data_IF_382951634910
#
_entry.id   IF_382951634910
#
_cell.length_a   1.000
_cell.length_b   1.000
_cell.length_c   1.000
_cell.angle_alpha   90.00
_cell.angle_beta   90.00
_cell.angle_gamma   90.00
#
_symmetry.space_group_name_H-M   'P 1'
#
loop_
_entity.id
_entity.type
_entity.pdbx_description
1 polymer ?
#
# COMPACT_ATOMS: atom_id res chain seq x y z
N UNK A 1 -32.13 28.03 -23.04
CA UNK A 1 -31.34 27.35 -22.49
C UNK A 1 -32.50 26.92 -21.31
N UNK A 2 -32.69 25.34 -21.43
CA UNK A 2 -33.82 24.56 -20.04
C UNK A 2 -32.35 24.23 -18.93
N UNK A 3 -32.95 25.07 -18.23
CA UNK A 3 -31.91 24.38 -16.83
C UNK A 3 -33.16 23.33 -15.93
N UNK A 4 -32.87 22.14 -15.50
CA UNK A 4 -33.50 21.22 -14.53
C UNK A 4 -32.63 21.44 -13.23
N UNK A 5 -33.88 21.94 -12.04
CA UNK A 5 -33.00 21.50 -10.92
C UNK A 5 -33.53 20.21 -9.99
N UNK A 6 -32.69 19.10 -9.92
CA UNK A 6 -33.59 18.14 -8.87
C UNK A 6 -32.93 18.56 -7.77
N UNK A 7 -33.62 17.83 -6.91
CA UNK A 7 -33.39 17.43 -5.34
C UNK A 7 -33.19 16.24 -5.24
N UNK A 8 -32.36 15.94 -4.16
CA UNK A 8 -31.96 14.73 -3.50
C UNK A 8 -33.15 13.79 -3.49
N UNK A 9 -34.43 13.93 -2.92
CA UNK A 9 -35.39 13.32 -2.40
C UNK A 9 -35.98 12.67 -4.33
N UNK A 10 -35.90 13.76 -5.12
CA UNK A 10 -36.32 13.57 -6.76
C UNK A 10 -35.67 12.28 -7.26
N UNK A 11 -34.55 12.78 -7.00
CA UNK A 11 -33.45 11.37 -7.34
C UNK A 11 -33.75 10.16 -7.11
N UNK A 12 -33.50 9.71 -5.96
CA UNK A 12 -33.70 8.80 -4.87
C UNK A 12 -35.17 7.90 -5.02
N UNK A 13 -36.30 8.90 -5.36
CA UNK A 13 -37.25 8.39 -5.83
C UNK A 13 -37.55 8.46 -7.97
N UNK A 14 -36.41 8.29 -8.48
CA UNK A 14 -36.50 8.01 -9.75
C UNK A 14 -36.45 6.54 -10.32
N UNK A 15 -37.58 6.01 -11.06
CA UNK A 15 -37.52 4.66 -11.71
C UNK A 15 -35.59 4.23 -12.08
N UNK A 16 -35.34 2.72 -11.29
CA UNK A 16 -33.70 2.51 -11.52
C UNK A 16 -33.25 2.64 -12.57
N UNK A 17 -34.15 2.88 -13.91
CA UNK A 17 -33.25 2.92 -15.63
C UNK A 17 -32.61 4.83 -15.33
N UNK A 18 -33.41 5.41 -15.12
CA UNK A 18 -33.78 6.73 -15.00
C UNK A 18 -32.23 7.28 -13.79
N UNK A 19 -32.25 6.62 -12.59
CA UNK A 19 -31.26 6.74 -11.76
C UNK A 19 -29.68 6.11 -12.19
N UNK A 20 -29.83 4.73 -13.15
CA UNK A 20 -28.54 4.56 -13.57
C UNK A 20 -27.79 5.27 -14.58
N UNK A 21 -29.01 5.48 -15.89
CA UNK A 21 -28.61 6.96 -16.88
C UNK A 21 -28.21 8.21 -16.28
N UNK A 22 -28.55 8.43 -15.12
CA UNK A 22 -28.15 9.63 -14.32
C UNK A 22 -26.98 9.73 -13.70
N UNK A 23 -26.35 8.18 -13.19
CA UNK A 23 -25.04 8.29 -12.22
C UNK A 23 -24.14 7.91 -13.69
N UNK A 24 -24.59 7.39 -15.13
CA UNK A 24 -23.64 7.70 -15.91
C UNK A 24 -23.62 8.61 -17.11
N UNK A 25 -24.61 9.70 -16.89
CA UNK A 25 -24.45 11.03 -17.20
C UNK A 25 -23.37 11.96 -16.22
N UNK A 26 -23.47 11.62 -14.93
CA UNK A 26 -22.71 12.32 -14.16
C UNK A 26 -21.38 11.81 -14.22
N UNK A 27 -20.98 10.62 -14.81
CA UNK A 27 -19.70 9.61 -14.70
C UNK A 27 -19.23 10.58 -15.69
N UNK A 28 -20.30 10.04 -16.63
CA UNK A 28 -19.60 10.97 -18.44
C UNK A 28 -19.14 12.54 -18.09
N UNK A 29 -20.01 13.37 -17.41
CA UNK A 29 -19.73 14.62 -17.41
C UNK A 29 -18.79 14.82 -16.30
N UNK A 30 -18.46 14.33 -15.39
CA UNK A 30 -17.34 14.76 -13.86
C UNK A 30 -16.17 13.65 -14.58
N UNK A 31 -16.02 12.97 -15.44
CA UNK A 31 -14.97 11.82 -15.90
C UNK A 31 -14.59 10.99 -15.00
N UNK A 32 -13.70 10.15 -14.72
CA UNK A 32 -12.92 9.49 -13.62
C UNK A 32 -12.41 10.93 -12.83
N UNK A 33 -13.15 11.45 -11.88
CA UNK A 33 -12.39 13.24 -11.54
C UNK A 33 -11.58 13.22 -11.49
N UNK A 34 -10.50 14.13 -12.13
CA UNK A 34 -9.72 15.06 -11.73
C UNK A 34 -9.73 15.71 -10.74
N UNK A 35 -9.39 15.33 -10.14
CA UNK A 35 -8.00 15.19 -9.10
C UNK A 35 -6.89 15.77 -9.60
N UNK A 36 -6.27 16.90 -9.79
CA UNK A 36 -5.24 16.96 -10.64
C UNK A 36 -4.21 15.91 -10.76
N UNK A 37 -3.83 16.14 -12.34
CA UNK A 37 -2.74 15.09 -12.96
C UNK A 37 -1.39 15.54 -12.12
N UNK A 38 -1.65 14.75 -10.45
CA UNK A 38 -0.82 14.21 -9.76
C UNK A 38 -0.38 12.70 -10.58
N UNK A 39 0.74 12.48 -11.17
CA UNK A 39 1.13 11.38 -11.80
C UNK A 39 1.04 10.48 -10.68
N UNK A 40 -0.01 9.15 -11.29
CA UNK A 40 -0.25 8.20 -10.50
C UNK A 40 1.04 7.33 -9.91
N UNK A 41 1.46 7.62 -8.21
CA UNK A 41 2.51 7.07 -8.04
C UNK A 41 2.87 6.12 -8.35
N UNK A 42 4.09 6.15 -9.32
CA UNK A 42 4.63 5.46 -9.60
C UNK A 42 5.37 4.44 -8.90
N UNK A 43 4.54 3.40 -8.22
CA UNK A 43 5.21 2.34 -7.68
C UNK A 43 5.55 1.58 -8.43
N UNK A 44 6.86 1.09 -8.10
CA UNK A 44 8.08 0.54 -8.46
C UNK A 44 8.14 -1.03 -7.62
N UNK A 45 8.36 -2.21 -8.58
CA UNK A 45 8.25 -3.66 -7.71
C UNK A 45 9.80 -3.68 -6.83
N UNK A 46 10.28 -3.81 -5.85
CA UNK A 46 10.63 -4.39 -4.70
C UNK A 46 11.19 -5.41 -5.27
N UNK A 47 12.43 -5.95 -5.76
CA UNK A 47 12.94 -7.05 -5.44
C UNK A 47 13.81 -7.42 -4.28
N UNK A 48 13.61 -8.63 -3.54
CA UNK A 48 14.23 -9.39 -2.29
C UNK A 48 15.92 -8.52 -1.85
N UNK A 49 16.78 -8.11 -3.10
CA UNK A 49 18.29 -7.76 -2.71
C UNK A 49 17.97 -6.15 -2.13
N UNK A 50 16.92 -5.54 -3.21
CA UNK A 50 16.56 -4.34 -2.86
C UNK A 50 15.63 -4.14 -1.34
N UNK A 51 15.28 -5.29 -1.20
CA UNK A 51 13.96 -5.14 0.04
C UNK A 51 15.13 -5.05 0.98
N UNK A 52 16.26 -6.01 0.87
CA UNK A 52 17.58 -6.36 2.12
C UNK A 52 18.03 -5.17 2.34
N UNK A 53 18.46 -4.49 0.91
CA UNK A 53 19.42 -3.14 1.17
C UNK A 53 18.71 -2.18 1.58
N UNK A 54 17.54 -2.11 1.74
CA UNK A 54 16.77 -1.00 2.65
C UNK A 54 16.22 -1.63 4.33
N UNK A 55 16.06 -2.89 3.86
CA UNK A 55 16.61 -3.21 5.32
C UNK A 55 17.70 -2.46 6.69
N UNK A 56 18.64 -2.97 5.10
CA UNK A 56 20.03 -2.15 6.07
C UNK A 56 19.90 -0.80 6.35
N UNK A 57 19.30 0.59 5.24
CA UNK A 57 19.38 1.47 5.58
C UNK A 57 18.51 1.63 6.82
N UNK A 58 17.29 1.45 6.61
CA UNK A 58 16.45 2.34 8.09
C UNK A 58 16.11 1.34 9.35
N UNK A 59 17.37 0.07 9.12
CA UNK A 59 17.58 -0.36 10.73
C UNK A 59 17.82 0.59 11.63
N UNK A 60 18.30 1.46 11.70
CA UNK A 60 18.53 2.41 12.90
C UNK A 60 17.29 2.85 13.53
N UNK A 61 16.19 3.35 12.78
CA UNK A 61 15.02 3.50 12.69
C UNK A 61 13.75 1.94 13.27
N UNK A 62 13.96 1.89 14.30
CA UNK A 62 13.30 0.42 14.48
C UNK A 62 11.80 0.48 14.38
N UNK A 63 10.88 1.83 14.26
CA UNK A 63 9.78 2.22 14.23
C UNK A 63 9.62 1.82 12.61
N UNK A 64 10.98 2.06 11.58
CA UNK A 64 10.39 1.86 9.97
C UNK A 64 10.60 0.74 9.93
N UNK A 65 11.39 -0.21 10.88
CA UNK A 65 11.57 -1.71 10.52
C UNK A 65 10.59 -2.23 10.37
N UNK A 66 9.50 -2.04 12.11
CA UNK A 66 8.20 -2.49 11.90
C UNK A 66 7.49 -2.36 11.28
N UNK A 67 7.21 -1.13 10.12
CA UNK A 67 6.20 -0.75 9.51
C UNK A 67 6.59 -1.44 7.83
N UNK A 68 8.05 -1.77 7.89
CA UNK A 68 8.44 -2.38 6.68
C UNK A 68 7.90 -3.89 6.68
N UNK A 69 8.24 -4.41 7.44
CA UNK A 69 7.67 -5.84 7.82
C UNK A 69 5.78 -6.02 7.96
N UNK A 70 5.42 -5.04 8.72
CA UNK A 70 4.39 -4.46 8.68
C UNK A 70 3.68 -4.75 6.85
N UNK A 71 4.28 -3.90 5.83
CA UNK A 71 4.14 -4.36 4.36
C UNK A 71 4.10 -5.89 4.04
N UNK A 72 4.60 -6.68 4.68
CA UNK A 72 4.47 -8.12 4.21
C UNK A 72 4.02 -8.90 4.25
N UNK A 73 2.61 -8.44 5.87
CA UNK A 73 1.31 -9.26 5.87
C UNK A 73 0.66 -9.34 4.67
N UNK A 74 0.18 -10.44 4.22
CA UNK A 74 -0.81 -10.89 3.05
C UNK A 74 -1.83 -10.40 3.56
N UNK A 75 -2.53 -9.89 2.72
CA UNK A 75 -4.12 -9.30 2.08
C UNK A 75 -4.23 -9.24 0.61
N UNK A 76 -5.79 -9.02 0.12
CA UNK A 76 -6.14 -8.91 -0.75
C UNK A 76 -5.20 -7.67 -1.96
N UNK A 77 -4.89 -8.67 -3.39
CA UNK A 77 -4.53 -7.64 -3.80
C UNK A 77 -6.01 -7.30 -4.79
N UNK A 78 -6.36 -6.24 -5.41
CA UNK A 78 -6.87 -6.05 -6.47
C UNK A 78 -6.69 -5.06 -7.02
N UNK A 79 -7.60 -4.15 -8.18
CA UNK A 79 -7.37 -3.46 -9.34
C UNK A 79 -6.70 -4.07 -10.38
N UNK A 80 -6.01 -2.73 -11.55
CA UNK A 80 -5.33 -3.43 -13.18
C UNK A 80 -4.49 -2.41 -13.24
N UNK A 81 -2.91 -1.99 -13.06
CA UNK A 81 -2.67 -3.34 -12.30
C UNK A 81 -2.45 -3.28 -10.90
N UNK A 82 -2.72 -4.76 -10.45
CA UNK A 82 -3.09 -5.57 -9.34
C UNK A 82 -2.10 -4.45 -8.50
N UNK A 83 -2.89 -4.21 -7.00
CA UNK A 83 -2.04 -3.43 -5.94
C UNK A 83 -2.43 -4.14 -4.67
N UNK A 84 -1.84 -4.47 -3.34
CA UNK A 84 -2.19 -4.81 -2.18
C UNK A 84 -2.58 -3.55 -1.53
N UNK A 85 -3.69 -3.53 -0.72
CA UNK A 85 -3.72 -1.94 -0.23
C UNK A 85 -4.48 -2.59 1.27
N UNK A 86 -3.57 -1.60 2.28
CA UNK A 86 -3.54 -1.73 3.47
C UNK A 86 -4.54 -0.47 4.11
N UNK A 87 -5.46 -0.81 5.79
CA UNK A 87 -5.69 0.33 6.23
C UNK A 87 -4.43 1.18 6.76
N UNK A 88 -4.57 2.36 6.78
CA UNK A 88 -2.94 2.84 7.85
C UNK A 88 -2.96 2.54 9.22
N UNK A 89 -4.68 2.66 9.77
CA UNK A 89 -4.55 2.81 10.93
C UNK A 89 -4.26 0.83 11.36
N UNK A 90 -5.02 0.00 10.45
CA UNK A 90 -4.17 -1.25 11.02
C UNK A 90 -2.50 -1.50 10.23
N UNK A 91 -2.05 -0.83 9.84
CA UNK A 91 -0.76 -0.98 9.83
C UNK A 91 0.39 -0.59 10.84
N UNK A 92 -0.49 0.68 11.29
CA UNK A 92 -0.04 1.42 12.79
C UNK A 92 -0.15 0.53 13.98
N UNK A 93 -1.50 0.20 13.70
CA UNK A 93 -1.52 -0.58 15.09
C UNK A 93 -0.46 -2.58 14.68
N UNK A 94 -0.48 -2.59 13.64
CA UNK A 94 0.75 -3.60 13.63
C UNK A 94 2.18 -3.47 14.10
N UNK A 95 2.18 -1.77 13.27
CA UNK A 95 3.34 -1.20 13.53
C UNK A 95 3.59 -1.11 15.38
N UNK A 96 3.04 -1.25 16.17
CA UNK A 96 2.87 -0.79 17.40
C UNK A 96 3.22 0.41 17.52
N UNK A 97 2.60 1.45 16.60
CA UNK A 97 2.91 3.07 16.89
C UNK A 97 1.62 3.48 17.52
N UNK A 98 1.62 4.67 18.18
CA UNK A 98 0.65 5.45 18.86
C UNK A 98 0.41 6.75 18.13
N UNK A 99 1.03 6.71 17.11
CA UNK A 99 0.18 8.14 16.43
C UNK A 99 0.92 7.77 14.86
N UNK A 100 -0.02 7.60 14.04
CA UNK A 100 -0.68 7.91 12.51
C UNK A 100 0.51 8.86 11.70
N UNK A 101 0.96 9.78 12.30
CA UNK A 101 1.92 10.79 12.03
C UNK A 101 3.65 10.22 12.32
N UNK A 102 3.72 9.52 12.74
CA UNK A 102 4.62 8.68 13.26
C UNK A 102 4.64 7.22 12.28
N UNK A 103 3.24 6.89 11.91
CA UNK A 103 3.58 5.84 10.41
C UNK A 103 4.15 6.80 9.31
N UNK A 104 3.30 8.03 9.20
CA UNK A 104 3.17 8.15 7.70
C UNK A 104 4.93 9.08 7.93
N UNK A 105 5.45 9.44 8.54
CA UNK A 105 6.71 9.58 8.74
C UNK A 105 7.63 8.54 8.17
N UNK A 106 7.78 7.58 9.05
CA UNK A 106 8.09 5.98 8.66
C UNK A 106 7.96 5.68 7.23
N UNK A 107 6.52 5.67 6.42
CA UNK A 107 6.16 5.18 5.43
C UNK A 107 7.48 6.22 4.24
N UNK A 108 7.27 7.62 4.68
CA UNK A 108 7.75 8.40 4.02
C UNK A 108 9.58 8.52 3.96
N UNK A 109 10.21 7.87 4.85
CA UNK A 109 11.32 7.27 4.96
C UNK A 109 12.06 6.59 4.54
N UNK A 110 10.93 5.43 4.12
CA UNK A 110 11.19 4.21 3.84
C UNK A 110 10.87 4.34 1.75
N UNK A 111 10.35 4.84 1.18
CA UNK A 111 9.87 5.52 0.20
C UNK A 111 11.40 6.21 -0.07
N UNK A 112 11.76 7.45 0.59
CA UNK A 112 12.80 8.00 -0.14
C UNK A 112 14.51 7.00 -0.23
N UNK A 113 14.27 6.54 1.21
CA UNK A 113 15.12 5.01 1.16
C UNK A 113 15.93 4.23 -0.14
N UNK A 114 14.03 4.13 -0.98
CA UNK A 114 14.22 3.27 -1.78
C UNK A 114 14.37 4.09 -3.21
N UNK A 115 13.75 4.75 -3.83
CA UNK A 115 14.04 6.10 -4.38
C UNK A 115 15.60 6.31 -4.68
N UNK A 116 16.56 6.51 -3.40
CA UNK A 116 18.06 6.98 -3.11
C UNK A 116 18.45 5.57 -3.96
N UNK A 117 18.12 4.11 -3.40
CA UNK A 117 18.89 3.33 -4.08
C UNK A 117 17.91 2.63 -5.88
N UNK A 118 17.37 3.26 -6.30
CA UNK A 118 16.73 2.53 -7.30
C UNK A 118 16.93 3.65 -8.87
N UNK A 119 18.22 4.59 -7.87
CA UNK A 119 18.18 5.78 -8.99
C UNK A 119 16.85 6.54 -10.29
N UNK A 120 15.61 5.97 -9.42
CA UNK A 120 14.29 6.94 -10.05
C UNK A 120 14.18 7.55 -8.69
N UNK A 121 14.13 9.06 -8.94
CA UNK A 121 13.38 9.98 -7.56
C UNK A 121 12.01 10.05 -7.53
N UNK A 122 11.43 9.86 -8.42
CA UNK A 122 9.66 9.12 -8.78
C UNK A 122 9.47 7.83 -8.24
N UNK A 123 10.15 6.64 -7.70
CA UNK A 123 10.26 5.02 -7.78
C UNK A 123 9.79 5.64 -6.17
N UNK A 124 8.45 4.70 -5.99
CA UNK A 124 7.60 4.97 -4.56
C UNK A 124 7.51 3.01 -4.22
N UNK A 125 7.79 2.83 -2.93
CA UNK A 125 7.42 1.61 -2.35
C UNK A 125 6.25 1.16 -2.31
N UNK A 126 5.52 2.55 -1.71
CA UNK A 126 4.20 2.07 -1.40
C UNK A 126 3.75 3.84 -1.20
N UNK A 127 2.02 3.95 -1.53
CA UNK A 127 1.90 4.85 -1.96
C UNK A 127 0.70 5.24 -0.76
N UNK A 128 -0.20 6.45 -0.10
CA UNK A 128 -1.09 6.35 0.54
C UNK A 128 -1.66 7.69 0.50
N UNK A 129 -3.18 7.39 0.27
CA UNK A 129 -4.11 8.49 0.06
C UNK A 129 -5.20 9.07 1.34
N UNK A 130 -5.66 9.75 1.09
CA UNK A 130 -6.59 10.82 1.70
C UNK A 130 -7.59 10.04 2.25
N UNK A 131 -8.20 8.61 1.76
CA UNK A 131 -8.91 8.09 2.54
C UNK A 131 -8.41 7.31 3.64
N UNK A 132 -7.24 7.03 3.87
CA UNK A 132 -6.51 6.47 4.94
C UNK A 132 -5.99 4.86 4.68
N UNK A 133 -5.67 5.07 3.28
CA UNK A 133 -5.04 3.33 2.23
C UNK A 133 -3.50 3.65 2.25
N UNK A 134 -2.87 2.77 2.76
CA UNK A 134 -1.70 2.36 1.85
C UNK A 134 -1.50 1.24 1.05
N UNK A 135 -1.11 1.42 -0.05
CA UNK A 135 -0.87 0.62 -1.73
C UNK A 135 0.20 0.18 -1.77
N UNK A 136 0.71 -0.91 -2.22
CA UNK A 136 1.95 -1.23 -2.76
C UNK A 136 1.58 -2.54 -3.40
N UNK A 137 2.82 -3.06 -4.88
CA UNK A 137 2.77 -4.10 -5.55
C UNK A 137 3.06 -5.63 -4.69
N UNK A 138 2.10 -6.28 -5.31
CA UNK A 138 2.19 -7.84 -4.78
C UNK A 138 3.48 -7.90 -4.82
N UNK A 139 4.13 -7.80 -6.22
CA UNK A 139 5.67 -8.14 -5.68
C UNK A 139 7.07 -7.95 -5.20
N UNK A 140 6.60 -6.36 -4.59
CA UNK A 140 7.09 -5.90 -3.12
C UNK A 140 6.73 -6.74 -1.48
N UNK A 141 5.24 -6.65 -1.38
CA UNK A 141 5.13 -7.25 -0.46
C UNK A 141 5.41 -8.99 -0.60
N UNK A 142 5.48 -9.59 -1.36
CA UNK A 142 6.29 -11.13 -1.33
C UNK A 142 7.54 -11.11 -1.03
N UNK A 143 8.24 -9.81 -1.74
CA UNK A 143 10.14 -9.97 -1.41
C UNK A 143 10.49 -9.61 -0.06
N UNK A 144 9.80 -8.68 0.42
CA UNK A 144 9.27 -7.92 2.00
C UNK A 144 9.18 -9.43 3.05
N UNK A 145 7.93 -10.26 2.63
CA UNK A 145 7.57 -11.18 3.18
C UNK A 145 8.97 -12.47 2.87
N UNK A 146 9.30 -12.76 1.76
CA UNK A 146 10.78 -13.47 2.12
C UNK A 146 11.79 -13.39 2.71
N UNK A 147 12.26 -11.60 2.57
CA UNK A 147 13.48 -11.68 3.55
C UNK A 147 13.03 -11.52 5.11
N UNK A 148 11.78 -11.55 5.70
CA UNK A 148 11.18 -11.84 6.76
C UNK A 148 11.12 -13.08 7.55
N UNK A 149 11.03 -13.68 6.31
CA UNK A 149 11.09 -15.73 6.33
C UNK A 149 12.41 -16.23 6.51
N UNK A 150 13.57 -15.27 5.65
CA UNK A 150 14.95 -15.61 5.73
C UNK A 150 15.91 -15.05 7.02
N UNK A 151 14.98 -14.20 7.89
CA UNK A 151 15.62 -13.51 8.28
C UNK A 151 15.34 -14.56 9.73
N UNK A 152 13.78 -14.78 10.09
CA UNK A 152 13.53 -15.97 11.36
C UNK A 152 14.49 -17.00 10.91
N UNK A 153 14.59 -17.76 10.03
CA UNK A 153 15.42 -19.30 9.65
C UNK A 153 16.61 -19.07 9.87
N UNK A 154 17.56 -17.55 9.61
CA UNK A 154 19.05 -17.29 10.72
C UNK A 154 18.86 -17.67 11.45
N UNK A 155 17.96 -16.85 12.76
CA UNK A 155 17.60 -16.52 14.24
C UNK A 155 17.50 -17.54 14.66
N UNK A 156 16.93 -19.56 13.90
CA UNK A 156 17.25 -20.35 14.59
C UNK A 156 18.26 -21.28 14.62
N UNK A 157 18.86 -20.88 14.90
CA UNK A 157 20.31 -22.03 15.68
C UNK A 157 20.02 -23.40 16.03
N UNK A 158 19.93 -24.27 14.98
CA UNK A 158 20.14 -25.74 15.32
C UNK A 158 18.54 -26.35 16.18
N UNK A 159 18.01 -26.75 15.04
CA UNK A 159 17.02 -28.15 15.27
C UNK A 159 18.48 -29.01 14.59
N UNK A 160 18.88 -29.59 15.94
CA UNK A 160 19.95 -30.42 15.48
C UNK A 160 18.92 -31.74 14.96
N UNK A 161 19.03 -32.94 13.75
CA UNK A 161 18.69 -33.79 13.47
C UNK A 161 19.02 -34.69 14.45
N UNK A 162 17.50 -34.86 15.75
CA UNK A 162 17.88 -36.18 16.18
C UNK A 162 18.12 -37.15 15.59
N UNK A 163 19.71 -37.72 16.01
CA UNK A 163 20.74 -38.71 15.21
C UNK A 163 19.42 -39.57 15.82
N UNK A 164 18.21 -41.03 15.37
CA UNK A 164 18.02 -42.28 16.17
C UNK A 164 19.58 -42.43 15.98
N UNK A 165 19.65 -43.20 17.17
CA UNK A 165 20.56 -43.79 18.27
C UNK A 165 19.45 -45.09 18.06
N UNK A 166 19.82 -46.20 18.11
CA UNK A 166 19.46 -47.74 17.91
C UNK A 166 18.90 -48.38 16.66
#
# INVERSE_FOLDING_TARGET
MTSIMLDAKQIQSAPAPVRLWLEQQISAVLGPGSSASVQPPHLVACTEAQAASLLNRIRQVPSAVEVFFGLAHPDISYGSPPVVTFRLLDLQHRAGLESITKLLECLDLINRSFAEMSDEPAARLCDFDTAGHCSTLPATQNSIATLWKAIIAAERPGVLPIAAAE
#
